data_IF_954448432308
#
_entry.id   IF_954448432308
#
_cell.length_a   1.000
_cell.length_b   1.000
_cell.length_c   1.000
_cell.angle_alpha   90.00
_cell.angle_beta   90.00
_cell.angle_gamma   90.00
#
_symmetry.space_group_name_H-M   'P 1'
#
loop_
_entity.id
_entity.type
_entity.pdbx_description
1 polymer ?
#
# COMPACT_ATOMS: atom_id res chain seq x y z
N UNK A 1 0.76 -3.41 -13.01
CA UNK A 1 0.54 -2.42 -11.43
C UNK A 1 1.82 -3.25 -10.91
N UNK A 2 2.60 -2.63 -10.39
CA UNK A 2 3.90 -2.90 -9.64
C UNK A 2 3.51 -2.91 -8.34
N UNK A 3 4.53 -3.83 -7.41
CA UNK A 3 3.49 -4.22 -6.00
C UNK A 3 4.68 -4.14 -5.28
N UNK A 4 4.62 -3.71 -3.92
CA UNK A 4 5.71 -3.51 -2.92
C UNK A 4 4.90 -3.86 -1.70
N UNK A 5 5.82 -4.77 -0.97
CA UNK A 5 5.49 -5.42 0.45
C UNK A 5 6.67 -4.42 1.28
N UNK A 6 5.38 -4.20 2.21
CA UNK A 6 6.34 -3.23 3.62
C UNK A 6 5.85 -4.20 4.96
N UNK A 7 7.22 -5.26 5.55
CA UNK A 7 7.17 -6.05 6.73
C UNK A 7 7.99 -5.22 7.85
N UNK A 8 6.93 -4.74 8.99
CA UNK A 8 7.78 -4.21 10.14
C UNK A 8 7.41 -5.44 11.34
N UNK A 9 8.94 -5.90 11.44
CA UNK A 9 9.24 -6.24 12.76
C UNK A 9 10.47 -6.27 13.25
N UNK A 10 10.54 -5.02 14.74
CA UNK A 10 11.91 -4.73 15.29
C UNK A 10 11.66 -4.83 16.32
N UNK A 11 11.58 -5.35 17.50
CA UNK A 11 11.85 -5.94 19.19
C UNK A 11 12.35 -6.89 19.59
N UNK A 12 13.60 -7.13 19.40
CA UNK A 12 14.81 -7.78 21.11
C UNK A 12 15.74 -7.90 20.25
N UNK A 13 16.37 -7.24 21.97
CA UNK A 13 17.72 -7.33 21.77
C UNK A 13 18.50 -8.87 21.71
N UNK A 14 19.76 -8.97 20.76
CA UNK A 14 19.99 -10.48 20.46
C UNK A 14 21.39 -10.65 19.57
N UNK A 15 23.01 -10.21 19.76
CA UNK A 15 23.45 -10.75 18.91
C UNK A 15 23.53 -11.88 18.52
N UNK A 16 22.99 -11.48 16.70
CA UNK A 16 23.26 -12.89 15.70
C UNK A 16 23.83 -11.89 14.83
N UNK A 17 24.57 -12.22 14.25
CA UNK A 17 24.98 -11.66 12.52
C UNK A 17 24.07 -11.99 11.75
N UNK A 18 23.08 -11.94 11.78
CA UNK A 18 21.85 -12.44 10.09
C UNK A 18 22.59 -11.65 9.35
N UNK A 19 23.13 -11.75 8.33
CA UNK A 19 22.94 -10.97 7.05
C UNK A 19 21.97 -10.48 6.43
N UNK A 20 21.18 -9.13 7.24
CA UNK A 20 19.98 -8.35 6.72
C UNK A 20 20.35 -8.11 5.62
N UNK A 21 19.62 -9.37 4.56
CA UNK A 21 19.42 -9.05 2.73
C UNK A 21 19.00 -7.88 2.40
N UNK A 22 19.99 -6.63 2.42
CA UNK A 22 19.60 -5.54 1.83
C UNK A 22 18.93 -5.65 0.93
N UNK A 23 18.83 -6.68 0.17
CA UNK A 23 18.85 -6.58 -1.18
C UNK A 23 17.17 -7.10 -1.91
N UNK A 24 16.39 -6.53 -0.84
CA UNK A 24 15.01 -6.05 -1.47
C UNK A 24 14.28 -4.72 -1.91
N UNK A 25 15.07 -3.98 -1.52
CA UNK A 25 15.00 -2.66 -2.44
C UNK A 25 15.34 -2.69 -3.75
N UNK A 26 13.88 -3.61 -4.53
CA UNK A 26 13.46 -3.23 -5.51
C UNK A 26 13.24 -1.37 -5.37
N UNK A 27 13.89 -1.23 -6.20
CA UNK A 27 14.15 0.92 -6.09
C UNK A 27 12.96 1.35 -6.16
N UNK A 28 11.68 1.51 -5.32
CA UNK A 28 10.49 2.04 -5.84
C UNK A 28 10.65 3.26 -6.49
N UNK A 29 10.53 3.22 -7.86
CA UNK A 29 10.77 4.42 -8.85
C UNK A 29 9.18 4.65 -9.34
N UNK A 30 8.82 5.85 -8.73
CA UNK A 30 7.78 6.57 -9.52
C UNK A 30 7.76 7.60 -10.70
N UNK A 31 6.99 6.96 -11.47
CA UNK A 31 7.17 7.77 -13.16
C UNK A 31 6.01 9.14 -12.89
N UNK A 32 6.38 9.91 -14.17
CA UNK A 32 5.08 10.72 -13.88
C UNK A 32 3.81 11.10 -14.00
N UNK A 33 3.26 11.40 -13.22
CA UNK A 33 1.51 10.93 -13.42
C UNK A 33 0.78 9.97 -12.62
N UNK A 34 1.94 9.03 -12.11
CA UNK A 34 1.92 8.28 -11.79
C UNK A 34 0.86 7.60 -10.45
N UNK A 35 -0.91 6.73 -9.97
CA UNK A 35 -1.44 6.64 -9.37
C UNK A 35 -0.82 5.45 -8.51
N UNK A 36 -0.85 5.81 -7.30
CA UNK A 36 -0.40 5.39 -6.27
C UNK A 36 -1.40 4.79 -5.38
N UNK A 37 -1.51 3.31 -5.21
CA UNK A 37 -2.89 2.82 -4.74
C UNK A 37 -2.11 2.47 -3.16
N UNK A 38 -2.57 2.80 -1.90
CA UNK A 38 -2.92 1.67 -0.37
C UNK A 38 -3.75 0.85 0.21
N UNK A 39 -3.41 -0.41 -0.15
CA UNK A 39 -4.59 -1.25 -0.14
C UNK A 39 -3.68 -2.44 1.10
N UNK A 40 -4.54 -3.22 2.31
CA UNK A 40 -4.59 -3.49 2.93
C UNK A 40 -5.56 -3.48 4.16
N UNK A 41 -4.98 -3.85 5.09
CA UNK A 41 -6.08 -3.86 6.43
C UNK A 41 -5.65 -2.90 7.91
N UNK A 42 -6.19 -2.88 8.86
CA UNK A 42 -6.01 -1.93 10.22
C UNK A 42 -5.07 -1.11 9.77
N UNK A 43 -3.75 -1.61 9.77
CA UNK A 43 -2.34 -0.73 9.46
C UNK A 43 -1.93 -0.01 8.77
N UNK A 44 -2.70 -0.42 7.66
CA UNK A 44 -2.03 0.12 6.36
C UNK A 44 -3.58 1.67 6.06
N UNK A 45 -4.58 1.73 7.10
CA UNK A 45 -5.46 2.71 7.89
C UNK A 45 -4.72 3.36 8.11
N UNK A 46 -4.11 3.35 9.38
CA UNK A 46 -3.72 4.07 10.36
C UNK A 46 -1.99 4.91 9.53
N UNK A 47 -1.23 3.97 8.81
CA UNK A 47 -0.52 4.74 8.00
C UNK A 47 -0.78 5.91 7.25
N UNK A 48 -2.04 5.50 6.51
CA UNK A 48 -2.80 6.93 5.82
C UNK A 48 -3.42 8.22 6.21
N UNK A 49 -3.82 7.39 7.22
CA UNK A 49 -4.31 8.42 8.39
C UNK A 49 -2.92 9.34 9.08
N UNK A 50 -1.58 8.71 9.24
CA UNK A 50 -0.58 9.21 9.73
C UNK A 50 0.26 9.95 8.66
N UNK A 51 -0.04 9.78 7.70
CA UNK A 51 0.70 10.73 6.11
C UNK A 51 1.62 10.93 6.02
N UNK A 52 2.65 9.95 6.85
CA UNK A 52 4.28 10.07 6.98
C UNK A 52 4.63 9.20 6.03
N UNK A 53 3.69 8.69 5.47
CA UNK A 53 4.63 7.96 4.14
C UNK A 53 4.14 8.40 2.63
N UNK A 54 2.75 9.27 2.87
CA UNK A 54 2.23 10.23 1.64
C UNK A 54 3.10 10.79 1.24
N UNK A 55 3.55 11.79 2.70
CA UNK A 55 4.58 12.81 2.60
C UNK A 55 5.93 12.81 2.34
N UNK A 56 6.46 11.53 2.64
CA UNK A 56 8.02 11.24 2.35
C UNK A 56 8.17 10.64 0.79
N UNK A 57 7.03 9.83 0.04
CA UNK A 57 6.93 10.01 -1.16
C UNK A 57 6.83 11.30 -2.27
N UNK A 58 5.79 12.07 -2.07
CA UNK A 58 5.52 13.82 -2.44
C UNK A 58 6.99 14.51 -1.87
N UNK A 59 7.66 14.15 -1.09
CA UNK A 59 8.74 14.93 -1.04
C UNK A 59 10.22 14.27 -1.86
N UNK A 60 10.26 12.49 -1.89
CA UNK A 60 11.06 12.40 -2.93
C UNK A 60 10.55 12.27 -4.18
N UNK A 61 9.96 12.47 -4.76
CA UNK A 61 9.03 12.35 -5.82
C UNK A 61 8.44 13.79 -6.80
N UNK A 62 8.93 14.92 -5.72
CA UNK A 62 8.09 16.06 -6.31
C UNK A 62 8.41 16.44 -7.37
N UNK A 63 9.26 15.86 -8.71
CA UNK A 63 8.81 16.30 -9.99
C UNK A 63 8.11 15.33 -10.79
N UNK A 64 7.60 14.27 -10.18
CA UNK A 64 7.10 12.90 -11.18
C UNK A 64 5.05 13.26 -10.49
N UNK A 65 5.38 14.56 -9.52
CA UNK A 65 3.43 14.29 -8.77
C UNK A 65 2.62 13.41 -8.82
N UNK A 66 3.06 12.29 -8.32
CA UNK A 66 2.55 11.08 -8.24
C UNK A 66 0.75 10.87 -7.08
N UNK A 67 0.35 10.85 -7.58
CA UNK A 67 -1.61 11.01 -7.37
C UNK A 67 -1.28 9.73 -5.91
N UNK A 68 -1.94 9.95 -4.91
CA UNK A 68 -2.48 8.83 -3.93
C UNK A 68 -3.88 8.46 -3.95
N UNK A 69 -4.33 7.00 -3.51
CA UNK A 69 -5.62 6.77 -3.52
C UNK A 69 -5.56 5.95 -2.25
N UNK A 70 -6.30 6.05 -1.19
CA UNK A 70 -6.29 4.92 -0.45
C UNK A 70 -7.65 4.03 -0.51
N UNK A 71 -7.54 2.87 -0.57
CA UNK A 71 -8.14 1.59 -0.94
C UNK A 71 -8.12 0.69 0.70
N UNK A 72 -7.75 0.95 1.29
CA UNK A 72 -7.27 0.22 2.73
C UNK A 72 -8.38 0.33 3.80
N UNK A 73 -8.77 -1.09 4.04
CA UNK A 73 -10.17 -0.90 4.84
C UNK A 73 -9.75 -1.94 6.06
N UNK A 74 -10.76 -1.71 7.41
CA UNK A 74 -10.58 -2.09 8.68
C UNK A 74 -11.00 -3.35 8.31
N UNK A 75 -10.16 -4.75 8.95
CA UNK A 75 -10.05 -6.35 8.38
C UNK A 75 -9.73 -6.53 7.01
N UNK A 76 -9.86 -5.82 6.39
CA UNK A 76 -9.02 -6.43 5.23
C UNK A 76 -7.59 -7.15 5.13
N UNK A 77 -7.47 -8.23 4.85
CA UNK A 77 -6.76 -9.15 4.71
C UNK A 77 -6.34 -9.78 3.55
N UNK A 78 -5.17 -10.15 3.04
CA UNK A 78 -4.96 -10.77 1.70
C UNK A 78 -5.63 -12.06 1.25
N UNK A 79 -6.30 -12.70 2.01
CA UNK A 79 -7.42 -13.71 1.35
C UNK A 79 -8.66 -12.87 1.57
N UNK A 80 -9.50 -12.22 2.47
CA UNK A 80 -10.80 -11.78 2.95
C UNK A 80 -10.00 -10.33 2.52
N UNK A 81 -11.13 -9.62 1.86
CA UNK A 81 -11.19 -8.18 1.85
C UNK A 81 -13.15 -7.88 2.21
N UNK A 82 -12.82 -7.47 2.95
CA UNK A 82 -13.96 -6.72 4.38
C UNK A 82 -14.90 -6.00 3.91
N UNK A 83 -13.92 -5.13 2.83
CA UNK A 83 -14.47 -4.10 2.00
C UNK A 83 -15.48 -4.78 0.67
N UNK A 84 -15.28 -5.69 0.79
CA UNK A 84 -16.16 -6.80 -0.62
C UNK A 84 -17.34 -7.90 0.04
N UNK A 85 -16.21 -8.42 0.84
CA UNK A 85 -17.14 -9.54 1.61
C UNK A 85 -18.36 -9.12 2.40
N UNK A 86 -17.85 -8.35 3.29
CA UNK A 86 -18.85 -7.94 4.59
C UNK A 86 -20.20 -6.55 3.85
N UNK A 87 -19.90 -5.99 2.66
CA UNK A 87 -20.66 -4.62 2.33
C UNK A 87 -22.14 -5.34 1.88
N UNK A 88 -22.94 -4.56 3.14
CA UNK A 88 -24.09 -4.82 3.18
C UNK A 88 -25.00 -4.37 1.37
N UNK A 89 -24.18 -3.75 0.98
CA UNK A 89 -24.71 -3.04 -0.66
C UNK A 89 -24.54 -4.16 -1.67
N UNK A 90 -25.56 -4.45 -2.37
CA UNK A 90 -25.34 -5.99 -3.28
C UNK A 90 -24.99 -5.58 -4.62
N UNK A 91 -24.94 -3.93 -4.91
CA UNK A 91 -24.39 -3.18 -5.97
C UNK A 91 -24.08 -2.14 -5.71
N UNK A 92 -22.47 -2.68 -5.38
CA UNK A 92 -20.79 -1.37 -5.08
C UNK A 92 -19.75 -1.64 -6.12
N UNK A 93 -18.44 -0.99 -5.73
CA UNK A 93 -17.40 -0.78 -6.14
C UNK A 93 -17.20 -1.94 -6.90
N UNK A 94 -17.02 -3.29 -7.45
CA UNK A 94 -17.11 -4.35 -7.60
C UNK A 94 -15.62 -4.67 -6.70
N UNK A 95 -15.45 -5.97 -6.91
CA UNK A 95 -13.81 -6.98 -6.54
C UNK A 95 -12.94 -5.42 -6.44
N UNK A 96 -11.73 -6.00 -5.51
CA UNK A 96 -10.50 -4.89 -5.95
C UNK A 96 -9.92 -4.83 -7.00
N UNK A 97 -9.85 -5.88 -7.95
CA UNK A 97 -9.56 -5.62 -9.51
C UNK A 97 -10.08 -4.12 -10.16
N UNK A 98 -11.65 -4.43 -10.15
CA UNK A 98 -12.67 -3.44 -10.30
C UNK A 98 -11.65 -2.31 -10.11
N UNK A 99 -11.95 -1.89 -8.63
CA UNK A 99 -11.49 -0.56 -7.97
C UNK A 99 -10.13 -0.23 -8.59
N UNK A 100 -8.99 -1.10 -8.20
CA UNK A 100 -7.77 -0.69 -9.19
C UNK A 100 -8.02 0.11 -10.53
N UNK A 101 -9.06 -0.63 -11.59
CA UNK A 101 -8.85 -0.31 -12.65
C UNK A 101 -9.71 0.88 -12.92
N UNK A 102 -11.02 1.19 -11.95
CA UNK A 102 -11.52 2.39 -12.26
C UNK A 102 -11.00 3.61 -11.94
N UNK A 103 -9.79 3.71 -10.80
CA UNK A 103 -9.11 4.67 -10.40
C UNK A 103 -7.83 4.66 -10.97
N UNK A 104 -7.27 4.05 -12.12
CA UNK A 104 -6.68 4.02 -12.81
C UNK A 104 -4.93 3.60 -12.30
N UNK A 105 -5.29 2.57 -11.08
CA UNK A 105 -4.10 2.71 -10.40
C UNK A 105 -2.85 2.03 -11.47
N UNK A 106 -1.30 2.60 -11.17
CA UNK A 106 -0.17 1.83 -11.52
C UNK A 106 0.82 1.50 -10.90
N UNK A 107 0.47 1.69 -9.62
CA UNK A 107 1.76 1.19 -8.54
C UNK A 107 0.69 0.90 -7.05
N UNK A 108 0.64 -0.61 -6.20
CA UNK A 108 0.29 -0.50 -5.44
C UNK A 108 1.05 -0.69 -4.61
N UNK A 109 0.80 -0.49 -3.17
CA UNK A 109 1.79 -0.34 -1.90
C UNK A 109 0.64 -1.31 -0.88
N UNK A 110 0.99 -2.40 -0.60
CA UNK A 110 -0.23 -3.45 -0.02
C UNK A 110 0.65 -3.83 1.53
N UNK A 111 0.19 -4.17 2.39
CA UNK A 111 0.15 -4.74 3.75
C UNK A 111 -0.95 -6.05 3.97
#
# INVERSE_FOLDING_TARGET
VRLVFFTTSSILFGILLVPNNADALTDLFLEKDEVVAFVGGTDMVRMQKEGRVEAALTHRYKKAKPRFRDLSWEGDTVYLQTTVSERWRRKAFGDLNGQLNKVGVTVVIAQ
#
